data_IF_048389721364
#
_entry.id   IF_048389721364
#
_cell.length_a   1.000
_cell.length_b   1.000
_cell.length_c   1.000
_cell.angle_alpha   90.00
_cell.angle_beta   90.00
_cell.angle_gamma   90.00
#
_symmetry.space_group_name_H-M   'P 1'
#
loop_
_entity.id
_entity.type
_entity.pdbx_description
1 polymer ?
#
# COMPACT_ATOMS: atom_id res chain seq x y z
N UNK A 1 -6.15 96.31 40.86
CA UNK A 1 -5.51 96.79 39.80
C UNK A 1 -5.09 95.29 39.35
N UNK A 2 -5.38 94.66 38.12
CA UNK A 2 -4.72 94.07 36.97
C UNK A 2 -3.33 94.62 36.70
N UNK A 3 -1.97 94.32 36.58
CA UNK A 3 -2.00 92.81 35.30
C UNK A 3 -0.96 91.93 35.15
N UNK A 4 -1.69 90.81 34.24
CA UNK A 4 -1.17 90.05 33.24
C UNK A 4 0.39 89.99 33.80
N UNK A 5 0.77 88.18 33.58
CA UNK A 5 1.96 87.98 32.93
C UNK A 5 2.31 86.10 32.42
N UNK A 6 2.70 85.97 31.25
CA UNK A 6 2.66 84.67 30.42
C UNK A 6 3.58 84.27 30.55
N UNK A 7 4.02 83.03 30.99
CA UNK A 7 4.76 82.29 30.61
C UNK A 7 4.83 80.76 30.00
N UNK A 8 5.19 81.10 28.42
CA UNK A 8 5.13 79.55 27.93
C UNK A 8 5.55 78.21 28.77
N UNK A 9 5.22 77.23 28.43
CA UNK A 9 4.95 75.68 28.26
C UNK A 9 5.60 75.17 27.43
N UNK A 10 7.26 75.06 26.98
CA UNK A 10 7.54 74.07 25.84
C UNK A 10 7.43 72.64 26.14
N UNK A 11 6.82 72.06 25.72
CA UNK A 11 6.68 70.50 25.55
C UNK A 11 7.44 69.41 24.55
N UNK A 12 8.73 69.30 25.12
CA UNK A 12 9.81 68.09 24.58
C UNK A 12 8.73 66.85 23.79
N UNK A 13 8.62 66.63 22.21
CA UNK A 13 7.69 65.73 21.99
C UNK A 13 9.55 64.71 22.19
N UNK A 14 9.05 63.45 22.72
CA UNK A 14 9.90 62.27 22.86
C UNK A 14 9.39 61.07 21.08
N UNK A 15 10.25 61.18 20.22
CA UNK A 15 10.00 60.50 19.10
C UNK A 15 10.24 59.16 20.10
N UNK A 16 8.77 57.86 20.03
CA UNK A 16 9.37 56.61 19.80
C UNK A 16 8.90 56.45 18.67
N UNK A 17 10.50 56.00 18.26
CA UNK A 17 10.45 54.76 17.03
C UNK A 17 9.70 53.55 17.27
N UNK A 18 8.32 53.23 16.62
CA UNK A 18 7.80 51.80 16.70
C UNK A 18 9.09 50.61 15.92
N UNK A 19 9.69 49.56 16.24
CA UNK A 19 10.13 48.88 15.58
C UNK A 19 8.70 48.07 14.89
N UNK A 20 8.24 48.16 13.85
CA UNK A 20 7.73 46.63 13.70
C UNK A 20 8.37 45.52 13.28
N UNK A 21 8.31 44.48 13.88
CA UNK A 21 9.00 43.18 13.86
C UNK A 21 8.01 42.58 12.77
N UNK A 22 8.78 42.14 11.32
CA UNK A 22 8.12 41.58 10.91
C UNK A 22 8.35 39.99 10.91
N UNK A 23 7.05 39.19 11.42
CA UNK A 23 7.24 37.83 11.64
C UNK A 23 7.23 37.48 10.93
N UNK A 24 8.63 36.68 9.93
CA UNK A 24 8.82 35.75 8.82
C UNK A 24 8.00 34.37 9.16
N UNK A 25 7.23 34.00 8.22
CA UNK A 25 6.87 32.66 9.10
C UNK A 25 7.78 31.83 8.58
N UNK A 26 8.30 30.89 10.01
CA UNK A 26 9.51 29.55 10.25
C UNK A 26 8.59 28.68 8.60
N UNK A 27 9.77 28.36 8.15
CA UNK A 27 9.82 27.29 7.36
C UNK A 27 8.58 26.24 7.89
N UNK A 28 8.11 25.83 7.62
CA UNK A 28 6.90 24.63 8.00
C UNK A 28 7.99 23.44 7.73
N UNK A 29 8.05 23.05 8.75
CA UNK A 29 9.05 21.68 8.77
C UNK A 29 7.79 20.64 8.18
N UNK A 30 8.37 20.03 7.51
CA UNK A 30 7.58 18.70 6.84
C UNK A 30 7.66 18.01 7.56
N UNK A 31 6.53 17.43 7.63
CA UNK A 31 5.91 16.69 8.83
C UNK A 31 7.30 15.01 8.40
N UNK A 32 7.51 14.49 9.36
CA UNK A 32 8.21 13.22 9.77
C UNK A 32 6.93 12.51 8.60
N UNK A 33 7.45 12.08 7.69
CA UNK A 33 6.69 10.64 7.42
C UNK A 33 6.21 9.57 7.72
N UNK A 34 7.23 9.04 8.76
CA UNK A 34 7.12 8.30 9.73
C UNK A 34 5.70 8.41 10.82
N UNK A 35 5.67 9.71 11.16
CA UNK A 35 4.52 10.43 12.01
C UNK A 35 3.13 10.39 11.53
N UNK A 36 3.02 9.94 9.90
CA UNK A 36 2.18 10.45 9.18
C UNK A 36 1.11 8.91 9.64
N UNK A 37 -0.13 9.14 8.99
CA UNK A 37 -1.11 8.08 9.02
C UNK A 37 -0.50 7.25 7.22
N UNK A 38 -0.46 6.17 8.10
CA UNK A 38 -0.01 5.22 6.34
C UNK A 38 -0.75 5.24 5.33
N UNK A 39 -1.89 5.75 5.48
CA UNK A 39 -3.09 6.00 4.15
C UNK A 39 -2.71 7.49 4.10
N UNK A 40 -1.68 8.58 4.78
CA UNK A 40 -1.53 9.95 4.70
C UNK A 40 0.23 9.84 3.46
N UNK A 41 0.73 8.75 3.39
CA UNK A 41 1.61 8.55 2.63
C UNK A 41 1.53 8.20 1.28
N UNK A 42 3.14 8.41 0.62
CA UNK A 42 3.11 7.66 -0.89
C UNK A 42 4.11 6.73 -0.53
N UNK A 43 4.65 5.17 -0.84
CA UNK A 43 5.56 4.92 -1.00
C UNK A 43 5.88 4.21 -2.13
N UNK A 44 6.99 3.27 -2.48
CA UNK A 44 7.27 3.06 -4.38
C UNK A 44 7.26 1.51 -3.80
N UNK A 45 6.43 0.99 -4.85
CA UNK A 45 6.45 -0.53 -5.17
C UNK A 45 7.11 -0.85 -5.81
N UNK A 46 7.70 -2.19 -6.00
CA UNK A 46 8.01 -3.30 -6.95
C UNK A 46 6.94 -4.22 -7.46
N UNK A 47 6.93 -3.95 -9.10
CA UNK A 47 5.90 -5.61 -9.77
C UNK A 47 7.23 -6.58 -9.79
N UNK A 48 6.22 -7.45 -9.56
CA UNK A 48 6.79 -8.79 -9.73
C UNK A 48 7.95 -8.90 -9.07
N UNK A 49 8.13 -8.84 -7.43
CA UNK A 49 9.28 -8.99 -6.67
C UNK A 49 9.73 -10.63 -6.91
N UNK A 50 9.06 -11.06 -6.92
CA UNK A 50 9.34 -12.75 -6.47
C UNK A 50 10.21 -13.15 -7.73
N UNK A 51 10.35 -12.66 -8.95
CA UNK A 51 10.98 -12.72 -10.02
C UNK A 51 12.81 -12.90 -9.97
N UNK A 52 13.82 -14.21 -9.88
CA UNK A 52 15.14 -14.19 -9.58
C UNK A 52 15.76 -13.73 -10.80
N UNK A 53 15.07 -12.90 -11.59
CA UNK A 53 15.97 -11.18 -12.66
C UNK A 53 16.06 -10.94 -11.73
N UNK A 54 14.71 -10.46 -11.54
CA UNK A 54 14.53 -8.86 -10.41
C UNK A 54 15.41 -9.09 -9.36
N UNK A 55 15.19 -10.18 -8.07
CA UNK A 55 15.82 -9.90 -7.10
C UNK A 55 16.75 -11.65 -7.20
N UNK A 56 17.66 -11.95 -6.63
CA UNK A 56 18.47 -13.27 -6.43
C UNK A 56 17.63 -14.38 -5.70
N UNK A 57 17.20 -13.20 -4.58
CA UNK A 57 16.23 -14.35 -3.51
C UNK A 57 14.91 -12.82 -2.38
N UNK A 58 14.28 -13.15 -2.22
CA UNK A 58 12.46 -12.50 -1.86
C UNK A 58 13.16 -11.94 -0.71
N UNK A 59 14.33 -12.06 -0.08
CA UNK A 59 14.96 -11.43 0.64
C UNK A 59 15.73 -10.31 0.64
N UNK A 60 16.06 -9.90 -0.88
CA UNK A 60 16.91 -8.87 -1.51
C UNK A 60 15.64 -8.20 -1.86
N UNK A 61 15.08 -8.27 -1.97
CA UNK A 61 13.17 -8.08 -2.05
C UNK A 61 13.14 -7.27 -1.23
N UNK A 62 12.72 -7.60 0.09
CA UNK A 62 12.69 -6.68 1.89
C UNK A 62 13.73 -5.92 1.78
N UNK A 63 14.96 -6.66 1.89
CA UNK A 63 16.22 -5.36 1.75
C UNK A 63 16.43 -4.34 1.26
N UNK A 64 15.15 -4.40 -0.37
CA UNK A 64 15.34 -3.05 -1.21
C UNK A 64 15.23 -1.91 -0.63
N UNK A 65 13.89 -1.40 0.36
CA UNK A 65 13.40 -0.30 1.02
C UNK A 65 12.34 -0.52 0.26
N UNK A 66 11.02 -0.79 -1.00
CA UNK A 66 10.52 -0.82 -1.27
C UNK A 66 9.70 -1.16 -0.34
N UNK A 67 8.50 0.10 -0.39
CA UNK A 67 7.07 -0.29 0.71
C UNK A 67 5.87 -1.20 0.16
N UNK A 68 5.85 -1.80 -1.26
CA UNK A 68 5.38 -2.59 -1.46
C UNK A 68 6.21 -3.88 -2.60
N UNK A 69 5.54 -4.88 -2.43
CA UNK A 69 6.03 -6.03 -2.86
C UNK A 69 4.72 -6.95 -3.81
N UNK A 70 5.40 -7.38 -5.26
CA UNK A 70 3.84 -8.02 -5.64
C UNK A 70 4.64 -9.48 -5.71
N UNK A 71 3.41 -10.17 -5.81
CA UNK A 71 3.53 -11.63 -5.50
C UNK A 71 2.32 -12.18 -6.51
N UNK A 72 2.87 -12.78 -7.59
CA UNK A 72 1.36 -14.02 -8.38
C UNK A 72 1.26 -15.53 -7.91
N UNK A 73 0.11 -15.79 -7.40
CA UNK A 73 -0.70 -16.66 -7.05
C UNK A 73 -1.38 -17.39 -7.95
N UNK A 74 -1.04 -18.73 -8.33
CA UNK A 74 -2.01 -19.41 -8.88
C UNK A 74 -2.51 -20.83 -7.61
N UNK A 75 -3.80 -21.36 -7.99
CA UNK A 75 -4.83 -21.72 -7.30
C UNK A 75 -4.68 -23.44 -7.68
N UNK A 76 -4.35 -23.39 -9.30
CA UNK A 76 -4.76 -24.64 -10.29
C UNK A 76 -4.96 -25.92 -9.43
N UNK A 77 -5.67 -26.60 -10.34
CA UNK A 77 -6.82 -28.07 -9.80
C UNK A 77 -5.92 -29.22 -9.89
N UNK A 78 -4.37 -29.16 -10.06
CA UNK A 78 -3.49 -30.30 -9.86
C UNK A 78 -2.41 -29.88 -8.95
N UNK A 79 -2.63 -30.76 -7.89
CA UNK A 79 -1.45 -30.31 -6.38
C UNK A 79 -2.25 -29.88 -5.04
N UNK A 80 -1.86 -29.61 -4.20
CA UNK A 80 -1.82 -29.34 -2.98
C UNK A 80 -1.94 -28.13 -2.58
N UNK A 81 -1.14 -27.41 -3.17
CA UNK A 81 -0.92 -26.15 -2.63
C UNK A 81 -1.07 -24.62 -3.66
N UNK A 82 -0.60 -23.45 -3.29
CA UNK A 82 -0.85 -22.49 -4.01
C UNK A 82 0.68 -21.98 -4.53
N UNK A 83 0.77 -22.13 -5.82
CA UNK A 83 1.84 -21.75 -6.13
C UNK A 83 2.69 -20.50 -6.66
N UNK A 84 3.38 -19.88 -6.41
CA UNK A 84 3.87 -18.77 -7.46
C UNK A 84 5.06 -18.61 -8.45
N UNK A 85 4.06 -18.26 -9.67
CA UNK A 85 5.19 -17.47 -10.82
C UNK A 85 4.15 -17.01 -11.88
N UNK A 86 4.82 -15.82 -12.64
CA UNK A 86 4.32 -15.49 -13.70
C UNK A 86 3.30 -15.77 -14.78
N UNK A 87 4.08 -17.08 -15.81
CA UNK A 87 3.26 -17.78 -16.48
C UNK A 87 2.98 -18.64 -16.76
N UNK A 88 3.56 -19.58 -15.61
CA UNK A 88 4.05 -20.96 -15.47
C UNK A 88 2.82 -21.74 -14.51
N UNK A 89 1.34 -22.12 -14.75
CA UNK A 89 0.76 -22.31 -13.72
C UNK A 89 1.18 -23.97 -13.42
N UNK A 90 1.92 -24.32 -13.79
CA UNK A 90 1.86 -26.24 -13.30
C UNK A 90 3.28 -26.17 -12.59
N UNK A 91 4.50 -25.15 -11.86
CA UNK A 91 5.72 -24.82 -11.37
C UNK A 91 5.75 -23.65 -10.69
N UNK A 92 6.58 -23.98 -9.78
CA UNK A 92 6.92 -22.53 -8.56
C UNK A 92 7.78 -21.90 -9.40
N UNK A 93 7.82 -20.61 -10.46
CA UNK A 93 9.53 -19.95 -10.95
C UNK A 93 9.25 -18.54 -9.68
N UNK A 94 10.28 -18.52 -8.98
CA UNK A 94 10.40 -17.69 -8.35
C UNK A 94 11.45 -17.49 -7.50
N UNK A 95 11.77 -16.87 -6.62
CA UNK A 95 13.26 -16.27 -5.90
C UNK A 95 12.78 -16.52 -4.35
N UNK A 96 12.09 -17.28 -3.88
CA UNK A 96 11.74 -17.97 -2.49
C UNK A 96 12.43 -18.86 -2.42
N UNK A 97 13.12 -18.94 -1.19
CA UNK A 97 14.21 -19.84 -0.76
C UNK A 97 13.36 -20.70 0.19
N UNK A 98 12.32 -20.80 0.96
CA UNK A 98 11.85 -22.06 1.72
C UNK A 98 12.34 -21.64 2.99
N UNK A 99 12.69 -20.70 3.87
CA UNK A 99 13.64 -20.19 4.90
C UNK A 99 13.31 -20.90 5.89
N UNK A 100 14.13 -21.71 6.99
CA UNK A 100 13.77 -21.51 8.46
C UNK A 100 14.76 -20.98 9.28
N UNK A 101 15.51 -20.30 8.83
CA UNK A 101 16.29 -19.63 9.41
C UNK A 101 16.91 -18.22 8.56
N UNK A 102 18.05 -17.36 9.29
CA UNK A 102 18.55 -16.36 8.28
C UNK A 102 19.39 -16.16 7.47
N UNK A 103 20.13 -17.68 7.98
CA UNK A 103 21.01 -18.22 7.66
C UNK A 103 20.40 -18.50 5.68
N UNK A 104 19.55 -19.64 5.71
CA UNK A 104 18.94 -20.08 4.35
C UNK A 104 17.82 -18.76 3.59
N UNK A 105 18.02 -17.63 3.97
CA UNK A 105 16.94 -16.74 3.28
C UNK A 105 18.37 -16.26 1.74
N UNK A 106 19.18 -16.70 1.75
CA UNK A 106 20.47 -16.44 0.46
C UNK A 106 20.96 -17.35 0.31
N UNK A 107 20.69 -18.55 0.98
CA UNK A 107 21.38 -19.56 0.37
C UNK A 107 20.54 -21.13 -0.16
N UNK A 108 18.82 -21.14 0.51
CA UNK A 108 18.20 -21.92 0.15
C UNK A 108 18.12 -22.34 -1.30
N UNK A 109 17.43 -22.94 -1.53
CA UNK A 109 16.65 -23.77 -3.11
C UNK A 109 15.71 -22.72 -3.17
N UNK A 110 16.07 -22.02 -4.31
CA UNK A 110 14.81 -21.35 -4.82
C UNK A 110 13.28 -21.90 -5.64
N UNK A 111 12.52 -21.35 -5.67
CA UNK A 111 10.95 -21.68 -6.45
C UNK A 111 10.06 -22.42 -5.59
N UNK A 112 9.95 -22.12 -4.36
CA UNK A 112 9.06 -22.22 -2.86
C UNK A 112 7.70 -21.99 -3.50
N UNK A 113 6.87 -22.86 -3.00
CA UNK A 113 5.17 -22.46 -2.96
C UNK A 113 4.98 -21.27 -2.16
N UNK A 114 3.58 -20.71 -2.15
CA UNK A 114 3.11 -19.40 -1.51
C UNK A 114 4.04 -19.60 -0.03
N UNK A 115 3.10 -21.09 0.71
CA UNK A 115 4.04 -21.19 2.24
C UNK A 115 5.26 -20.93 2.15
N UNK A 116 6.46 -21.39 1.59
CA UNK A 116 7.67 -21.07 1.62
C UNK A 116 7.75 -19.67 1.27
N UNK A 117 7.36 -19.04 0.29
CA UNK A 117 7.68 -17.25 0.33
C UNK A 117 6.96 -16.57 1.44
N UNK A 118 6.07 -16.98 2.54
CA UNK A 118 5.67 -17.31 3.43
C UNK A 118 6.53 -17.22 4.34
N UNK A 119 7.44 -17.95 4.69
CA UNK A 119 8.57 -18.57 5.62
C UNK A 119 9.58 -18.11 5.34
N UNK A 120 10.29 -17.06 4.24
CA UNK A 120 11.05 -16.28 3.95
C UNK A 120 11.02 -15.15 4.30
N UNK A 121 9.25 -14.34 4.30
CA UNK A 121 8.89 -13.53 4.52
C UNK A 121 9.01 -12.92 6.53
N UNK A 122 8.64 -13.87 7.50
CA UNK A 122 8.54 -14.14 8.48
C UNK A 122 9.86 -14.50 9.42
N UNK A 123 10.88 -15.28 8.36
CA UNK A 123 12.57 -15.17 9.19
C UNK A 123 12.98 -13.94 8.70
N UNK A 124 12.47 -13.17 7.81
CA UNK A 124 13.21 -12.06 7.54
C UNK A 124 12.55 -11.06 8.29
N UNK A 125 11.31 -11.02 9.01
CA UNK A 125 10.41 -10.04 9.58
C UNK A 125 11.33 -10.41 11.29
N UNK A 126 11.48 -11.38 11.73
CA UNK A 126 12.13 -11.77 12.95
C UNK A 126 13.57 -11.35 13.01
N UNK A 127 14.33 -11.12 11.52
CA UNK A 127 15.78 -10.73 12.02
C UNK A 127 15.62 -9.14 11.91
N UNK A 128 14.71 -8.69 11.28
CA UNK A 128 14.53 -6.94 11.37
C UNK A 128 13.31 -6.35 11.82
N UNK A 129 13.26 -6.20 13.54
CA UNK A 129 12.05 -5.98 14.49
C UNK A 129 12.36 -4.59 14.00
N UNK A 130 11.08 -3.78 14.12
CA UNK A 130 10.14 -2.75 13.50
C UNK A 130 11.16 -2.10 12.34
N UNK A 131 11.09 -3.12 11.38
CA UNK A 131 11.14 -3.30 9.39
C UNK A 131 10.35 -1.85 9.52
N UNK A 132 10.19 -1.12 8.35
CA UNK A 132 9.35 -0.03 7.76
C UNK A 132 7.82 -1.61 7.59
N UNK A 133 6.67 -0.35 7.36
CA UNK A 133 5.52 -1.54 6.79
C UNK A 133 5.92 -2.14 5.69
N UNK A 134 5.24 -3.08 5.25
CA UNK A 134 5.39 -3.46 4.30
C UNK A 134 4.05 -4.24 3.67
N UNK A 135 3.47 -3.46 2.27
CA UNK A 135 2.53 -4.16 1.61
C UNK A 135 2.95 -5.63 0.85
N UNK A 136 2.16 -6.77 0.69
CA UNK A 136 2.33 -7.67 0.05
C UNK A 136 1.24 -7.52 -1.00
N UNK A 137 1.34 -7.35 -2.25
CA UNK A 137 0.33 -7.31 -2.96
C UNK A 137 0.18 -8.72 -3.42
N UNK A 138 -0.77 -9.66 -3.75
CA UNK A 138 -0.94 -10.79 -4.44
C UNK A 138 -2.16 -10.62 -5.53
N UNK A 139 -1.56 -10.75 -6.94
CA UNK A 139 -2.37 -11.38 -7.81
C UNK A 139 -2.87 -12.69 -7.70
N UNK A 140 -3.84 -13.10 -7.83
CA UNK A 140 -4.75 -14.28 -7.92
C UNK A 140 -4.73 -14.49 -9.42
N UNK A 141 -3.65 -15.23 -9.88
CA UNK A 141 -3.85 -15.19 -11.39
C UNK A 141 -4.61 -16.21 -12.17
N UNK A 142 -5.48 -16.88 -11.54
CA UNK A 142 -6.19 -17.95 -11.66
C UNK A 142 -7.94 -17.75 -10.45
N UNK A 143 -7.69 -16.76 -9.80
CA UNK A 143 -8.48 -16.61 -8.77
C UNK A 143 -8.65 -17.55 -7.74
N UNK A 144 -9.69 -17.63 -6.65
CA UNK A 144 -9.71 -18.63 -5.67
C UNK A 144 -10.04 -19.82 -6.09
N UNK A 145 -9.77 -21.08 -5.33
CA UNK A 145 -10.25 -22.48 -5.70
C UNK A 145 -11.00 -23.16 -4.46
N UNK A 146 -11.99 -22.34 -3.81
CA UNK A 146 -12.10 -22.70 -2.17
C UNK A 146 -12.86 -24.34 -2.51
N UNK A 147 -13.81 -24.94 -3.53
CA UNK A 147 -13.44 -26.09 -3.49
C UNK A 147 -12.71 -27.21 -3.70
N UNK A 148 -11.66 -26.54 -4.04
CA UNK A 148 -10.42 -27.70 -3.67
C UNK A 148 -9.41 -27.35 -2.00
N UNK A 149 -10.05 -26.36 -1.37
CA UNK A 149 -9.56 -25.99 -0.04
C UNK A 149 -8.80 -25.03 -0.30
N UNK A 150 -8.23 -24.13 -1.07
CA UNK A 150 -7.60 -22.87 -1.54
C UNK A 150 -8.64 -21.71 -1.38
N UNK A 151 -9.97 -21.47 -1.00
CA UNK A 151 -10.47 -20.57 -1.01
C UNK A 151 -9.96 -19.62 0.03
N UNK A 152 -10.47 -18.13 0.53
CA UNK A 152 -10.41 -17.38 1.65
C UNK A 152 -10.16 -17.62 2.53
N UNK A 153 -10.63 -18.82 3.43
CA UNK A 153 -10.27 -18.96 4.64
C UNK A 153 -9.43 -19.64 4.60
N UNK A 154 -8.80 -20.47 3.54
CA UNK A 154 -7.36 -21.63 3.72
C UNK A 154 -6.65 -20.76 3.71
N UNK A 155 -6.79 -19.92 3.13
CA UNK A 155 -5.35 -18.63 2.24
C UNK A 155 -5.13 -17.63 3.92
N UNK A 156 -6.34 -17.10 4.52
CA UNK A 156 -5.86 -16.52 6.10
C UNK A 156 -5.55 -17.86 6.31
N UNK A 157 -5.76 -19.10 6.94
CA UNK A 157 -5.30 -20.30 7.69
C UNK A 157 -3.71 -20.19 7.34
N UNK A 158 -3.41 -20.08 6.37
CA UNK A 158 -2.11 -20.07 5.84
C UNK A 158 -1.16 -19.08 6.36
N UNK A 159 -1.76 -17.91 5.80
CA UNK A 159 -1.08 -16.36 6.33
C UNK A 159 -0.91 -16.22 7.72
N UNK A 160 -1.89 -16.46 8.47
CA UNK A 160 -1.80 -16.84 10.18
C UNK A 160 -0.74 -17.48 10.82
N UNK A 161 -0.95 -19.24 9.94
CA UNK A 161 0.08 -20.18 10.64
C UNK A 161 1.12 -19.70 10.39
N UNK A 162 1.85 -18.81 9.30
CA UNK A 162 3.33 -18.16 8.57
C UNK A 162 3.54 -16.99 9.07
N UNK A 163 2.66 -16.21 9.13
CA UNK A 163 3.17 -14.84 9.65
C UNK A 163 2.73 -14.55 11.29
N UNK A 164 1.17 -14.74 11.26
CA UNK A 164 0.67 -14.74 12.37
C UNK A 164 0.48 -13.18 12.93
N UNK A 165 1.50 -12.69 14.10
CA UNK A 165 1.17 -11.38 14.86
C UNK A 165 1.77 -10.43 13.81
N UNK A 166 2.59 -10.69 13.17
CA UNK A 166 3.19 -10.08 11.97
C UNK A 166 2.63 -9.11 10.99
N UNK A 167 1.07 -9.67 10.68
CA UNK A 167 0.01 -9.02 10.12
C UNK A 167 -1.05 -8.07 10.16
N UNK A 168 -1.26 -7.03 10.29
CA UNK A 168 -1.88 -6.33 10.18
C UNK A 168 -3.00 -6.18 9.65
N UNK A 169 -4.49 -6.72 9.71
CA UNK A 169 -5.65 -6.55 8.49
C UNK A 169 -6.92 -6.40 9.08
N UNK A 170 -7.49 -6.54 8.34
CA UNK A 170 -9.33 -6.47 8.23
C UNK A 170 -9.30 -5.93 9.75
N UNK A 171 -9.61 -7.13 10.62
CA UNK A 171 -9.69 -7.40 11.67
C UNK A 171 -8.99 -6.15 13.14
N UNK A 172 -7.91 -5.67 13.00
CA UNK A 172 -6.92 -4.84 13.31
C UNK A 172 -7.85 -3.22 13.07
N UNK A 173 -7.61 -3.26 11.73
CA UNK A 173 -8.61 -1.94 10.90
C UNK A 173 -10.05 -1.57 11.52
N UNK A 174 -10.72 -2.43 11.57
CA UNK A 174 -12.74 -2.20 11.90
C UNK A 174 -12.58 -1.13 13.24
N UNK A 175 -11.97 -2.03 14.37
CA UNK A 175 -11.62 -1.50 15.61
C UNK A 175 -13.68 -1.94 15.85
N UNK A 176 -13.98 -0.37 16.61
CA UNK A 176 -15.61 -0.47 17.20
C UNK A 176 -16.71 -0.23 16.12
N UNK A 177 -16.28 0.01 14.69
CA UNK A 177 -16.89 0.51 13.24
C UNK A 177 -17.70 -0.95 12.81
N UNK A 178 -18.54 -0.65 11.98
CA UNK A 178 -19.38 -2.23 11.38
C UNK A 178 -19.23 -2.53 10.29
N UNK A 179 -17.93 -1.63 9.42
CA UNK A 179 -17.26 -2.19 8.10
C UNK A 179 -16.16 -1.17 7.98
N UNK A 180 -15.37 -1.62 7.29
CA UNK A 180 -14.03 -1.09 7.03
C UNK A 180 -13.67 0.16 6.25
N UNK A 181 -14.78 0.38 5.57
CA UNK A 181 -15.42 1.79 5.07
C UNK A 181 -15.73 2.43 6.18
N UNK A 182 -16.31 2.45 7.09
CA UNK A 182 -16.68 3.41 8.19
C UNK A 182 -15.61 3.71 8.95
N UNK A 183 -14.31 2.78 9.51
CA UNK A 183 -13.04 2.80 10.30
C UNK A 183 -12.38 3.79 9.57
N UNK A 184 -12.09 3.21 8.33
CA UNK A 184 -11.01 4.45 7.64
C UNK A 184 -11.34 5.31 7.26
N UNK A 185 -12.54 5.80 6.92
CA UNK A 185 -13.15 7.01 6.64
C UNK A 185 -13.35 8.16 7.88
N UNK A 186 -13.60 6.94 9.73
CA UNK A 186 -13.61 8.07 10.46
C UNK A 186 -11.81 8.39 11.42
N UNK A 187 -11.19 7.17 10.91
CA UNK A 187 -9.60 7.19 12.00
C UNK A 187 -8.38 7.11 11.26
N UNK A 188 -8.55 6.83 9.50
CA UNK A 188 -7.90 6.13 8.54
C UNK A 188 -7.09 4.87 8.95
N UNK A 189 -6.01 4.92 8.08
CA UNK A 189 -4.65 3.51 9.00
C UNK A 189 -4.11 4.54 10.35
N UNK A 190 -3.50 3.51 10.87
CA UNK A 190 -2.41 3.86 12.08
C UNK A 190 -1.11 4.41 11.26
N UNK A 191 -0.93 5.51 12.41
CA UNK A 191 0.75 6.43 11.84
C UNK A 191 1.56 4.78 10.90
N UNK A 192 2.34 5.40 10.31
CA UNK A 192 3.92 4.47 9.84
C UNK A 192 5.03 3.19 10.81
N UNK A 193 5.25 4.88 12.11
CA UNK A 193 5.44 4.14 13.08
C UNK A 193 4.84 3.14 14.02
N UNK A 194 3.66 3.47 13.74
CA UNK A 194 2.50 2.08 14.79
C UNK A 194 2.63 0.73 13.67
N UNK A 195 2.91 1.16 12.37
CA UNK A 195 2.94 0.05 11.54
C UNK A 195 4.53 -0.72 11.62
N UNK A 196 5.03 0.22 12.70
CA UNK A 196 6.53 -0.79 12.42
C UNK A 196 6.44 -2.40 12.49
N UNK A 197 7.02 -3.35 11.52
CA UNK A 197 6.91 -4.37 11.74
C UNK A 197 5.67 -5.37 11.12
N UNK A 198 4.95 -4.59 10.15
CA UNK A 198 4.00 -4.98 10.05
C UNK A 198 4.16 -5.85 8.34
N UNK A 199 3.30 -6.07 8.12
CA UNK A 199 2.78 -6.71 7.07
C UNK A 199 1.19 -5.99 6.70
N UNK A 200 0.90 -5.53 5.32
CA UNK A 200 -0.62 -5.62 5.01
C UNK A 200 -0.05 -6.21 3.86
N UNK A 201 -1.19 -6.97 3.54
CA UNK A 201 -1.79 -7.98 2.52
C UNK A 201 -2.92 -6.87 2.04
N UNK A 202 -2.63 -7.00 0.22
CA UNK A 202 -3.94 -6.63 -0.39
C UNK A 202 -4.04 -7.41 -1.77
N UNK A 203 -5.43 -8.18 -2.04
CA UNK A 203 -5.50 -8.98 -3.24
C UNK A 203 -6.18 -7.93 -4.33
N UNK A 204 -5.65 -8.35 -5.68
CA UNK A 204 -6.22 -8.15 -6.85
C UNK A 204 -6.61 -9.64 -7.25
N UNK A 205 -7.79 -9.25 -8.37
CA UNK A 205 -8.11 -10.31 -9.00
C UNK A 205 -6.90 -10.88 -10.67
N UNK A 206 -6.57 -11.98 -11.15
CA UNK A 206 -5.46 -11.92 -12.01
C UNK A 206 -6.05 -11.99 -13.42
N UNK A 207 -4.97 -12.06 -13.56
CA UNK A 207 -5.25 -11.83 -15.30
C UNK A 207 -5.85 -13.15 -16.14
N UNK A 208 -6.28 -14.58 -16.00
CA UNK A 208 -6.64 -15.17 -16.08
C UNK A 208 -8.26 -15.29 -15.69
N UNK A 209 -8.75 -15.35 -14.87
CA UNK A 209 -9.62 -15.17 -14.45
C UNK A 209 -10.63 -13.90 -14.55
N UNK A 210 -9.84 -12.68 -14.90
CA UNK A 210 -10.47 -11.78 -15.86
C UNK A 210 -11.26 -12.13 -17.28
N UNK A 211 -10.29 -13.17 -17.81
CA UNK A 211 -10.27 -13.46 -19.30
C UNK A 211 -11.35 -14.53 -19.13
N UNK A 212 -11.70 -15.03 -18.09
CA UNK A 212 -12.30 -16.29 -18.26
C UNK A 212 -14.12 -16.13 -18.58
N UNK A 213 -14.80 -16.92 -19.42
CA UNK A 213 -16.06 -16.07 -19.27
C UNK A 213 -17.13 -16.65 -18.62
N UNK A 214 -16.43 -18.04 -18.18
CA UNK A 214 -17.12 -18.78 -16.84
C UNK A 214 -17.27 -18.90 -15.52
N UNK A 215 -15.99 -17.69 -15.59
CA UNK A 215 -15.96 -17.34 -14.14
C UNK A 215 -16.71 -16.08 -13.97
N UNK A 216 -17.69 -16.44 -12.92
CA UNK A 216 -18.43 -14.92 -12.22
C UNK A 216 -18.04 -14.48 -10.92
N UNK A 217 -17.28 -15.04 -10.17
CA UNK A 217 -17.12 -14.52 -9.15
C UNK A 217 -15.35 -14.72 -8.74
N UNK A 218 -15.23 -13.35 -9.44
CA UNK A 218 -13.35 -13.09 -8.84
C UNK A 218 -13.13 -13.05 -7.91
N UNK A 219 -12.01 -12.81 -7.37
CA UNK A 219 -11.09 -12.75 -6.06
C UNK A 219 -11.56 -11.67 -5.08
N UNK A 220 -11.46 -10.72 -6.00
CA UNK A 220 -12.22 -9.40 -4.90
C UNK A 220 -13.90 -9.37 -4.55
N UNK A 221 -14.61 -9.96 -5.17
CA UNK A 221 -15.83 -10.42 -4.70
C UNK A 221 -15.37 -11.48 -3.41
N UNK A 222 -15.37 -12.40 -4.15
CA UNK A 222 -14.92 -13.54 -3.05
C UNK A 222 -14.56 -13.61 -1.37
N UNK A 223 -13.72 -12.73 -1.90
CA UNK A 223 -12.74 -12.19 -0.02
C UNK A 223 -13.59 -11.17 0.09
N UNK A 224 -14.26 -10.03 -0.71
CA UNK A 224 -15.05 -9.19 0.43
C UNK A 224 -16.00 -9.71 0.86
N UNK A 225 -16.57 -10.99 0.39
CA UNK A 225 -17.82 -11.85 0.61
C UNK A 225 -17.23 -12.63 1.95
N UNK A 226 -16.53 -13.24 2.22
CA UNK A 226 -15.48 -13.86 3.22
C UNK A 226 -15.06 -13.13 4.22
N UNK A 227 -14.99 -11.58 4.36
CA UNK A 227 -14.85 -10.25 4.93
C UNK A 227 -16.03 -9.89 5.59
N UNK A 228 -16.83 -10.06 4.79
CA UNK A 228 -18.41 -9.87 5.31
C UNK A 228 -18.81 -10.64 6.15
N UNK A 229 -19.34 -11.56 5.41
CA UNK A 229 -19.51 -12.94 6.53
C UNK A 229 -18.97 -13.27 7.65
N UNK A 230 -17.49 -13.09 7.81
CA UNK A 230 -16.50 -13.37 9.21
C UNK A 230 -16.93 -12.25 10.02
N UNK A 231 -17.31 -10.88 9.36
CA UNK A 231 -17.54 -9.72 10.28
C UNK A 231 -18.92 -10.21 11.25
N UNK A 232 -20.01 -10.67 10.27
CA UNK A 232 -21.33 -10.91 10.84
C UNK A 232 -20.67 -12.64 11.43
N UNK A 233 -20.46 -13.02 11.53
CA UNK A 233 -19.65 -14.32 12.24
C UNK A 233 -18.94 -13.84 13.74
N UNK A 234 -18.53 -13.03 13.73
CA UNK A 234 -17.59 -12.32 14.96
C UNK A 234 -16.25 -13.08 15.15
N UNK A 235 -15.42 -13.07 13.48
CA UNK A 235 -14.38 -14.05 13.34
C UNK A 235 -13.49 -13.17 12.20
N UNK A 236 -14.06 -11.59 12.23
CA UNK A 236 -13.22 -10.83 11.19
C UNK A 236 -11.42 -11.09 11.76
N UNK A 237 -11.22 -11.08 13.13
CA UNK A 237 -10.38 -10.34 13.95
C UNK A 237 -9.07 -12.18 13.15
N UNK A 238 -9.71 -13.20 12.49
CA UNK A 238 -8.75 -13.98 11.71
C UNK A 238 -8.33 -13.32 10.11
N UNK A 239 -8.87 -12.78 9.64
CA UNK A 239 -8.97 -12.36 8.28
C UNK A 239 -7.19 -11.53 8.14
N UNK A 240 -6.55 -11.63 6.89
CA UNK A 240 -5.31 -11.42 6.96
C UNK A 240 -5.14 -10.15 5.57
N UNK A 241 -6.16 -9.90 4.99
CA UNK A 241 -5.80 -9.23 3.59
C UNK A 241 -7.02 -7.88 3.22
N UNK A 242 -6.48 -7.74 2.86
CA UNK A 242 -7.49 -6.28 2.32
C UNK A 242 -7.91 -6.80 0.24
N UNK A 243 -9.37 -6.99 -0.14
CA UNK A 243 -9.23 -7.40 -1.22
C UNK A 243 -9.63 -5.53 -1.95
N UNK A 244 -8.76 -5.44 -2.96
CA UNK A 244 -8.81 -4.04 -3.66
C UNK A 244 -9.69 -4.41 -4.94
N UNK A 245 -10.10 -2.87 -5.13
CA UNK A 245 -10.86 -2.68 -6.45
C UNK A 245 -10.08 -2.77 -7.61
N UNK A 246 -9.94 -3.62 -8.73
CA UNK A 246 -8.69 -3.64 -9.45
C UNK A 246 -9.28 -2.60 -10.75
N UNK A 247 -8.73 -2.00 -10.94
CA UNK A 247 -8.69 -1.12 -12.75
C UNK A 247 -9.45 0.10 -12.30
N UNK A 248 -8.31 1.28 -12.57
CA UNK A 248 -9.13 2.45 -12.31
C UNK A 248 -10.58 2.92 -12.92
N UNK A 249 -11.07 3.56 -12.37
CA UNK A 249 -12.83 4.01 -12.80
C UNK A 249 -12.85 5.45 -12.13
N UNK A 250 -13.89 5.83 -13.02
CA UNK A 250 -14.43 7.83 -12.67
C UNK A 250 -15.19 7.06 -11.15
N UNK A 251 -15.49 7.99 -10.33
CA UNK A 251 -16.43 7.86 -9.31
C UNK A 251 -16.24 6.87 -8.51
N UNK A 252 -17.10 6.09 -7.77
CA UNK A 252 -17.01 4.96 -6.48
C UNK A 252 -16.56 4.18 -7.62
N UNK A 253 -16.19 3.08 -8.05
CA UNK A 253 -15.38 2.22 -8.50
C UNK A 253 -16.54 0.86 -8.64
N UNK A 254 -16.85 1.06 -6.88
CA UNK A 254 -17.60 -0.23 -5.93
C UNK A 254 -18.78 -0.17 -6.23
N UNK A 255 -19.72 1.23 -7.01
CA UNK A 255 -20.93 1.07 -7.75
C UNK A 255 -21.47 0.52 -8.24
N UNK A 256 -20.96 0.28 -9.04
CA UNK A 256 -21.22 -0.61 -10.65
C UNK A 256 -21.07 -2.40 -10.63
N UNK A 257 -19.80 -2.47 -9.86
CA UNK A 257 -19.41 -3.66 -10.04
C UNK A 257 -19.75 -4.60 -8.94
N UNK A 258 -20.27 -4.30 -7.65
CA UNK A 258 -20.71 -5.23 -6.46
C UNK A 258 -21.72 -5.10 -5.74
N UNK A 259 -22.80 -5.91 -5.22
CA UNK A 259 -23.76 -5.59 -4.18
C UNK A 259 -23.65 -4.38 -3.39
N UNK A 260 -24.56 -3.80 -2.81
CA UNK A 260 -24.15 -2.74 -1.87
C UNK A 260 -23.44 -3.23 -0.49
N UNK A 261 -24.14 -4.45 -0.13
CA UNK A 261 -23.47 -5.36 1.10
C UNK A 261 -21.79 -5.36 1.05
N UNK A 262 -21.51 -5.51 -0.11
CA UNK A 262 -20.14 -5.81 -0.58
C UNK A 262 -18.81 -4.44 -0.29
N UNK A 263 -19.67 -3.82 -0.84
CA UNK A 263 -18.94 -1.82 -1.16
C UNK A 263 -18.39 -1.63 0.26
N UNK A 264 -18.59 -1.82 1.22
CA UNK A 264 -17.88 -0.96 2.37
C UNK A 264 -16.59 -2.28 2.73
N UNK A 265 -16.13 -2.88 2.04
CA UNK A 265 -15.33 -3.95 2.32
C UNK A 265 -13.80 -3.78 1.72
N UNK A 266 -14.17 -3.09 0.40
CA UNK A 266 -13.18 -2.12 -0.15
C UNK A 266 -12.72 -0.88 0.62
N UNK A 267 -11.26 -1.12 0.65
CA UNK A 267 -10.76 0.00 1.46
C UNK A 267 -9.63 0.23 0.50
N UNK A 268 -8.83 -0.27 -0.26
CA UNK A 268 -8.08 -0.33 -1.33
C UNK A 268 -8.23 -0.28 -2.30
N UNK A 269 -7.63 0.03 -3.59
CA UNK A 269 -7.64 0.53 -4.48
C UNK A 269 -6.72 0.65 -5.76
N UNK A 270 -6.60 -0.30 -7.20
CA UNK A 270 -5.28 -0.74 -7.28
C UNK A 270 -5.46 -0.36 -9.06
N UNK A 271 -4.67 0.21 -9.60
CA UNK A 271 -5.24 0.54 -11.47
C UNK A 271 -3.72 1.37 -11.97
N UNK A 272 -4.23 1.45 -13.16
CA UNK A 272 -2.98 2.17 -14.08
C UNK A 272 -2.98 3.53 -13.85
N UNK A 273 -1.78 3.99 -13.53
CA UNK A 273 -1.27 5.26 -13.15
C UNK A 273 -1.83 6.48 -13.88
N UNK A 274 -1.93 5.98 -15.42
CA UNK A 274 -1.79 7.21 -16.18
C UNK A 274 -3.13 7.14 -16.61
N UNK A 275 -4.30 6.01 -16.08
CA UNK A 275 -5.79 5.99 -16.03
C UNK A 275 -6.03 7.08 -14.88
N UNK A 276 -5.24 6.79 -13.79
CA UNK A 276 -6.39 7.23 -12.48
C UNK A 276 -5.51 9.08 -12.95
N UNK A 277 -4.45 9.28 -13.22
CA UNK A 277 -4.18 10.90 -13.54
C UNK A 277 -4.34 11.35 -15.35
N UNK A 278 -5.31 10.22 -16.28
CA UNK A 278 -5.58 10.76 -17.08
C UNK A 278 -6.73 12.44 -17.07
N UNK A 279 -7.36 12.96 -16.10
CA UNK A 279 -8.28 13.59 -16.01
C UNK A 279 -9.21 13.67 -15.41
N UNK A 280 -10.02 12.34 -15.98
CA UNK A 280 -11.31 11.73 -15.85
C UNK A 280 -11.33 11.50 -14.53
N UNK A 281 -10.82 10.76 -13.88
CA UNK A 281 -11.24 10.35 -12.38
C UNK A 281 -10.32 11.26 -11.35
N UNK A 282 -11.41 12.09 -10.57
CA UNK A 282 -10.85 12.47 -9.26
C UNK A 282 -10.11 12.16 -7.72
N UNK A 283 -9.08 12.12 -8.01
CA UNK A 283 -8.20 11.06 -6.99
C UNK A 283 -8.27 11.72 -5.80
N UNK A 284 -8.63 13.25 -5.62
CA UNK A 284 -9.05 13.63 -4.45
C UNK A 284 -10.06 12.67 -3.94
N UNK A 285 -11.51 12.22 -4.16
CA UNK A 285 -11.79 11.33 -3.55
C UNK A 285 -11.62 10.24 -2.39
N UNK A 286 -10.42 9.71 -3.05
CA UNK A 286 -9.63 8.73 -2.50
C UNK A 286 -8.91 8.98 -1.10
N UNK A 287 -7.94 10.05 -1.53
CA UNK A 287 -7.29 10.67 -0.39
C UNK A 287 -8.32 11.45 1.29
N UNK A 288 -9.68 12.00 0.48
CA UNK A 288 -10.47 12.36 1.38
C UNK A 288 -11.12 11.27 2.49
N UNK A 289 -11.01 10.11 1.76
CA UNK A 289 -11.75 8.95 2.64
C UNK A 289 -10.87 8.24 3.23
N UNK A 290 -9.70 8.45 3.42
CA UNK A 290 -8.25 7.77 3.67
C UNK A 290 -8.05 6.42 3.24
N UNK A 291 -8.81 6.63 1.62
CA UNK A 291 -8.28 4.61 0.98
C UNK A 291 -7.06 4.71 0.82
N UNK A 292 -6.51 3.61 0.18
CA UNK A 292 -5.45 2.87 -0.13
C UNK A 292 -5.14 3.53 -1.67
N UNK A 293 -4.15 3.55 -2.53
CA UNK A 293 -4.94 3.21 -4.09
C UNK A 293 -3.52 3.27 -3.99
N UNK A 294 -3.03 1.98 -4.98
CA UNK A 294 -2.25 1.50 -5.66
C UNK A 294 -1.81 1.84 -6.80
N UNK A 295 -0.75 2.92 -7.45
CA UNK A 295 -0.88 3.45 -9.07
C UNK A 295 0.30 2.62 -10.00
N UNK A 296 -0.17 1.26 -10.51
CA UNK A 296 0.74 0.73 -10.98
C UNK A 296 1.20 1.22 -12.53
N UNK A 297 2.01 0.56 -13.28
CA UNK A 297 3.09 1.57 -14.06
C UNK A 297 3.37 2.80 -14.04
N UNK A 298 3.75 3.34 -12.93
CA UNK A 298 3.99 4.43 -12.64
C UNK A 298 5.02 4.59 -13.82
N UNK A 299 5.86 4.09 -14.46
CA UNK A 299 6.67 5.16 -15.72
C UNK A 299 5.71 5.25 -16.73
N UNK A 300 4.53 4.74 -17.29
CA UNK A 300 3.66 4.99 -18.16
C UNK A 300 2.78 6.09 -18.39
N UNK A 301 3.11 6.96 -16.87
CA UNK A 301 1.94 8.08 -16.92
C UNK A 301 3.01 9.59 -18.03
N UNK A 302 2.32 10.01 -19.20
CA UNK A 302 3.19 10.91 -20.02
C UNK A 302 4.09 12.27 -19.44
N UNK A 303 4.90 12.10 -19.47
CA UNK A 303 6.09 12.03 -20.65
C UNK A 303 6.36 10.38 -20.13
N UNK A 304 6.31 9.09 -20.87
CA UNK A 304 6.81 7.94 -20.07
C UNK A 304 8.47 8.11 -20.10
N UNK A 305 8.86 7.00 -18.95
CA UNK A 305 9.76 7.30 -18.78
C UNK A 305 10.21 5.50 -18.81
N UNK A 306 11.73 5.45 -18.59
CA UNK A 306 12.02 3.67 -18.75
C UNK A 306 11.60 2.64 -17.15
N UNK A 307 10.68 1.73 -17.81
CA UNK A 307 10.17 0.99 -16.46
C UNK A 307 11.13 0.27 -15.59
N UNK A 308 12.21 -0.23 -15.86
CA UNK A 308 13.26 -0.82 -15.26
C UNK A 308 14.33 0.27 -14.56
N UNK A 309 15.40 0.58 -15.63
CA UNK A 309 16.12 1.83 -15.48
C UNK A 309 16.11 3.01 -16.25
N UNK A 310 15.05 3.87 -15.09
CA UNK A 310 14.95 5.26 -15.55
C UNK A 310 16.62 5.58 -14.85
N UNK A 311 16.33 7.30 -15.10
CA UNK A 311 17.37 7.89 -13.93
C UNK A 311 17.16 8.07 -11.97
N UNK A 312 17.41 8.44 -11.66
CA UNK A 312 16.86 8.33 -10.30
C UNK A 312 15.82 9.43 -10.70
N UNK A 313 16.66 10.96 -10.92
CA UNK A 313 15.78 11.93 -11.12
C UNK A 313 14.62 11.90 -11.69
N UNK A 314 14.32 11.20 -12.96
CA UNK A 314 13.10 10.72 -13.16
C UNK A 314 12.08 10.07 -12.57
N UNK A 315 12.77 9.07 -11.56
CA UNK A 315 11.64 8.18 -10.88
C UNK A 315 11.41 8.84 -9.42
N UNK A 316 12.02 9.65 -9.29
CA UNK A 316 11.93 10.09 -7.94
C UNK A 316 10.69 11.70 -8.36
N UNK A 317 10.90 12.17 -9.36
CA UNK A 317 9.87 13.18 -9.84
C UNK A 317 8.49 12.79 -10.10
N UNK A 318 8.72 11.19 -10.65
CA UNK A 318 7.27 10.85 -10.92
C UNK A 318 6.83 10.43 -9.82
N UNK A 319 7.64 9.81 -8.65
CA UNK A 319 6.97 9.62 -7.53
C UNK A 319 5.87 10.68 -6.89
N UNK A 320 6.88 11.95 -6.95
CA UNK A 320 6.61 13.50 -6.27
C UNK A 320 5.38 13.43 -7.02
N UNK A 321 5.34 13.24 -8.45
CA UNK A 321 3.95 13.77 -9.11
C UNK A 321 2.84 13.13 -8.55
N UNK A 322 2.73 11.57 -8.72
CA UNK A 322 2.13 10.95 -7.76
C UNK A 322 1.67 10.70 -6.90
N UNK A 323 2.42 10.91 -5.65
CA UNK A 323 2.45 11.07 -4.62
C UNK A 323 1.44 12.75 -4.14
N UNK A 324 1.61 13.88 -4.94
CA UNK A 324 0.31 14.99 -5.33
C UNK A 324 -0.59 14.35 -5.86
N UNK A 325 -0.50 14.05 -7.20
CA UNK A 325 -2.09 13.09 -7.40
C UNK A 325 -2.59 12.09 -6.26
N UNK A 326 -2.62 11.70 -4.88
CA UNK A 326 -2.69 11.25 -4.06
C UNK A 326 -2.68 9.54 -4.20
N UNK A 327 -1.69 9.35 -4.87
CA UNK A 327 -1.01 7.50 -4.81
C UNK A 327 -0.23 7.35 -3.48
N UNK A 328 -1.04 6.05 -2.43
CA UNK A 328 -0.67 5.40 -1.71
C UNK A 328 0.71 4.62 -2.02
N UNK A 329 0.60 3.90 -2.97
CA UNK A 329 1.68 3.03 -3.51
C UNK A 329 2.05 3.99 -5.16
N UNK A 330 3.50 4.30 -5.51
CA UNK A 330 3.54 4.05 -6.89
C UNK A 330 4.80 2.99 -7.19
N UNK A 331 3.98 2.28 -8.14
CA UNK A 331 4.49 1.05 -8.36
C UNK A 331 5.28 0.76 -9.84
N UNK A 332 6.35 0.28 -10.47
CA UNK A 332 6.81 0.06 -11.37
C UNK A 332 8.29 -1.30 -11.72
N UNK A 333 8.90 -1.24 -12.11
CA UNK A 333 10.05 -2.25 -12.18
C UNK A 333 11.33 -1.62 -11.28
N UNK A 334 11.43 -0.74 -11.10
CA UNK A 334 12.74 0.52 -10.45
C UNK A 334 13.28 -0.55 -9.85
N UNK A 335 13.40 -1.88 -9.91
CA UNK A 335 14.29 -2.64 -8.63
C UNK A 335 15.93 -2.28 -8.77
N UNK A 336 15.92 -1.75 -9.85
CA UNK A 336 17.76 -1.08 -9.56
C UNK A 336 17.96 0.26 -8.89
N UNK A 337 16.71 0.79 -8.65
CA UNK A 337 16.88 2.20 -7.86
C UNK A 337 16.82 1.77 -5.99
N UNK A 338 17.34 1.32 -5.74
CA UNK A 338 17.14 1.23 -3.82
C UNK A 338 16.89 2.38 -3.36
N UNK A 339 17.43 3.49 -3.45
CA UNK A 339 17.21 4.80 -2.72
C UNK A 339 15.78 5.75 -3.13
N UNK A 340 15.04 5.16 -4.69
CA UNK A 340 13.75 5.77 -4.99
C UNK A 340 13.06 4.71 -3.99
N UNK A 341 13.43 3.24 -4.61
CA UNK A 341 12.02 2.32 -3.61
C UNK A 341 12.00 2.74 -2.16
N UNK A 342 12.91 3.31 -1.13
CA UNK A 342 12.83 3.87 0.05
C UNK A 342 12.33 4.90 0.22
N UNK A 343 11.86 5.36 -0.92
CA UNK A 343 11.18 7.04 -0.78
C UNK A 343 10.00 6.83 -0.31
N UNK A 344 9.65 7.65 0.56
CA UNK A 344 8.36 7.98 1.40
C UNK A 344 8.12 9.67 1.42
N UNK A 345 7.12 9.83 1.00
CA UNK A 345 6.31 11.26 0.99
C UNK A 345 5.41 11.65 1.79
N UNK A 346 5.01 12.88 1.82
CA UNK A 346 3.54 13.15 1.77
C UNK A 346 2.63 12.78 1.07
N UNK A 347 1.00 12.24 1.46
CA UNK A 347 0.73 12.23 0.23
C UNK A 347 -0.78 13.26 0.44
N UNK A 348 -0.80 13.78 -1.21
CA UNK A 348 -2.05 14.75 -1.72
C UNK A 348 -1.51 16.34 -1.08
#
# INVERSE_FOLDING_TARGET
>A
MSPSGRLAAGAATLATAALLTTVLPSPSQAADPAALAYSGTTSVGVHNAYLTETYPYLADALDSGAGMLELDVWTNFFGGDWRVAHDNPFANVNNCADATSPDDLRTGPVNANLAGCLDDLRVWHDANPGHRPIQIKIEFKDGFADNLGRGPAAFDTLVREKLGDAVYGPGDLIGSHATLDEAVQAGGFPTRDELAGKFLIHLIPGTVEENNPLDQLWTDEEYATHLRDSAADGTLASTTAFPAVHGAEAGDPRTARYDASLRPWFVVFDGDAATFVGGSIDTGWYTARNYLVVMTDAHNVPPAIDPVSPTEQQALARVAELAADGASVVSSDWHTLPSVLATVLPRG
#
